data_IF_050868118676
#
_entry.id   IF_050868118676
#
_cell.length_a   1.000
_cell.length_b   1.000
_cell.length_c   1.000
_cell.angle_alpha   90.00
_cell.angle_beta   90.00
_cell.angle_gamma   90.00
#
_symmetry.space_group_name_H-M   'P 1'
#
loop_
_entity.id
_entity.type
_entity.pdbx_description
1 polymer ?
#
# COMPACT_ATOMS: atom_id res chain seq x y z
N UNK A 1 -19.41 -27.00 8.43
CA UNK A 1 -19.65 -26.06 7.00
C UNK A 1 -19.15 -25.18 7.40
N UNK A 2 -18.07 -24.36 6.46
CA UNK A 2 -17.45 -23.61 6.86
C UNK A 2 -15.93 -22.77 5.76
N UNK A 3 -17.12 -23.15 4.84
CA UNK A 3 -16.74 -22.56 3.22
C UNK A 3 -17.16 -21.16 2.83
N UNK A 4 -17.93 -20.11 3.51
CA UNK A 4 -18.22 -19.21 2.88
C UNK A 4 -17.56 -18.00 3.65
N UNK A 5 -17.11 -18.21 5.17
CA UNK A 5 -16.54 -16.88 5.65
C UNK A 5 -15.32 -16.38 4.76
N UNK A 6 -14.52 -17.31 4.32
CA UNK A 6 -13.40 -17.08 3.93
C UNK A 6 -13.25 -16.02 2.30
N UNK A 7 -14.56 -17.12 1.83
CA UNK A 7 -14.63 -15.61 0.64
C UNK A 7 -15.30 -14.49 0.89
N UNK A 8 -16.25 -14.20 1.63
CA UNK A 8 -16.49 -12.61 1.93
C UNK A 8 -15.67 -12.25 2.49
N UNK A 9 -14.18 -12.58 3.20
CA UNK A 9 -13.08 -11.82 3.67
C UNK A 9 -12.35 -11.59 2.35
N UNK A 10 -11.98 -12.06 1.72
CA UNK A 10 -11.55 -11.38 0.19
C UNK A 10 -12.32 -10.80 -0.86
N UNK A 11 -13.70 -10.91 -1.22
CA UNK A 11 -14.34 -9.63 -1.25
C UNK A 11 -14.01 -8.51 -0.54
N UNK A 12 -13.68 -8.21 0.93
CA UNK A 12 -13.88 -7.15 1.34
C UNK A 12 -12.99 -6.37 0.78
N UNK A 13 -11.46 -7.55 1.34
CA UNK A 13 -10.19 -6.86 1.14
C UNK A 13 -10.43 -6.40 0.05
N UNK A 14 -10.72 -7.02 -1.01
CA UNK A 14 -10.54 -6.44 -2.56
C UNK A 14 -11.39 -5.05 -3.01
N UNK A 15 -12.99 -5.07 -2.37
CA UNK A 15 -13.03 -3.66 -2.56
C UNK A 15 -12.48 -2.40 -1.68
N UNK A 16 -11.59 -2.79 -0.46
CA UNK A 16 -10.89 -1.59 -0.05
C UNK A 16 -9.94 -1.18 -0.30
N UNK A 17 -9.37 -2.38 -1.07
CA UNK A 17 -7.72 -1.79 -2.44
C UNK A 17 -8.23 -1.59 -3.50
N UNK A 18 -9.28 -1.66 -4.06
CA UNK A 18 -9.91 -1.12 -5.33
C UNK A 18 -10.08 0.56 -5.27
N UNK A 19 -11.11 0.51 -3.99
CA UNK A 19 -11.28 1.88 -3.81
C UNK A 19 -10.31 3.03 -3.63
N UNK A 20 -9.31 2.24 -2.91
CA UNK A 20 -8.47 3.11 -2.34
C UNK A 20 -6.72 3.29 -3.27
N UNK A 21 -6.89 2.76 -4.53
CA UNK A 21 -6.28 2.67 -5.77
C UNK A 21 -6.83 3.28 -6.90
N UNK A 22 -8.22 3.46 -6.64
CA UNK A 22 -8.82 3.84 -7.52
C UNK A 22 -8.44 5.53 -8.09
N UNK A 23 -7.88 5.84 -9.41
CA UNK A 23 -7.97 7.68 -9.52
C UNK A 23 -6.64 7.64 -9.00
N UNK A 24 -5.58 6.74 -8.85
CA UNK A 24 -4.41 6.72 -8.00
C UNK A 24 -3.39 5.75 -8.53
N UNK A 25 -3.64 4.57 -9.73
CA UNK A 25 -3.17 3.73 -10.19
C UNK A 25 -1.56 4.60 -10.67
N UNK A 26 -0.30 3.63 -10.37
CA UNK A 26 0.73 4.27 -10.64
C UNK A 26 1.41 5.06 -9.82
N UNK A 27 0.13 5.69 -9.31
CA UNK A 27 0.66 7.68 -8.68
C UNK A 27 1.26 7.16 -6.83
N UNK A 28 3.21 6.96 -6.62
CA UNK A 28 3.33 6.20 -5.37
C UNK A 28 3.07 6.93 -4.35
N UNK A 29 3.01 8.56 -4.50
CA UNK A 29 2.94 9.67 -4.18
C UNK A 29 1.37 9.44 -3.42
N UNK A 30 0.09 9.60 -4.34
CA UNK A 30 -0.93 9.43 -4.01
C UNK A 30 -1.56 8.16 -3.02
N UNK A 31 -0.61 7.04 -3.72
CA UNK A 31 -1.00 5.82 -2.63
C UNK A 31 0.11 5.85 -0.89
N UNK A 32 1.00 6.86 -0.97
CA UNK A 32 1.26 6.66 0.26
C UNK A 32 1.35 7.73 1.22
N UNK A 33 0.76 8.90 0.43
CA UNK A 33 -0.12 9.89 1.14
C UNK A 33 -1.38 9.21 1.74
N UNK A 34 -2.16 8.34 0.90
CA UNK A 34 -3.15 8.10 1.37
C UNK A 34 -3.75 6.36 2.31
N UNK A 35 -2.36 5.98 2.18
CA UNK A 35 -1.91 5.19 2.93
C UNK A 35 -2.53 4.67 4.36
N UNK A 36 -2.84 5.57 4.85
CA UNK A 36 -3.75 5.62 6.55
C UNK A 36 -5.08 4.80 6.12
N UNK A 37 -5.48 4.78 4.80
CA UNK A 37 -7.63 4.78 4.74
C UNK A 37 -7.52 3.24 4.19
N UNK A 38 -6.20 2.77 4.10
CA UNK A 38 -6.54 1.16 3.63
C UNK A 38 -5.91 -0.09 4.45
N UNK A 39 -5.00 0.76 5.46
CA UNK A 39 -4.30 0.02 6.59
C UNK A 39 -5.78 -0.41 7.42
N UNK A 40 -5.66 -2.03 7.84
CA UNK A 40 -6.12 -2.31 9.42
C UNK A 40 -5.99 -1.49 10.78
N UNK A 41 -6.95 -1.80 11.68
CA UNK A 41 -7.29 -1.23 13.24
C UNK A 41 -5.94 -1.98 14.06
N UNK A 42 -4.86 -0.94 14.22
CA UNK A 42 -4.24 -0.96 15.41
C UNK A 42 -2.50 -1.05 14.51
N UNK A 43 -2.77 -0.45 12.92
CA UNK A 43 -1.46 -0.11 12.57
C UNK A 43 -0.85 1.02 12.88
N UNK A 44 -0.66 1.39 14.47
CA UNK A 44 0.06 2.23 14.70
C UNK A 44 1.01 2.97 14.37
N UNK A 45 2.10 2.13 14.18
CA UNK A 45 3.56 2.47 13.36
C UNK A 45 3.66 3.19 12.41
N UNK A 46 2.53 3.22 11.53
CA UNK A 46 2.01 4.44 10.40
C UNK A 46 1.94 5.70 10.42
N UNK A 47 3.27 6.69 10.31
CA UNK A 47 3.30 7.97 10.21
C UNK A 47 2.65 8.25 9.42
N UNK A 48 1.31 9.27 9.37
CA UNK A 48 0.74 9.56 8.15
C UNK A 48 1.71 10.88 7.60
N UNK A 49 1.57 11.18 6.05
CA UNK A 49 2.24 11.88 5.07
C UNK A 49 1.29 12.79 4.38
N UNK A 50 1.10 13.75 4.16
CA UNK A 50 0.94 14.51 3.21
C UNK A 50 1.71 14.81 1.89
N UNK A 51 1.49 15.45 1.02
CA UNK A 51 1.94 15.53 -0.40
C UNK A 51 2.82 16.24 -0.16
N UNK A 52 3.15 16.78 0.69
CA UNK A 52 4.49 17.88 1.33
C UNK A 52 5.01 17.33 1.59
N UNK A 53 5.11 15.82 2.46
CA UNK A 53 6.15 15.31 2.71
C UNK A 53 7.04 14.28 1.68
N UNK A 54 6.08 14.60 0.35
CA UNK A 54 6.57 13.74 -0.73
C UNK A 54 6.67 14.45 -1.83
N UNK A 55 7.39 15.27 -1.64
CA UNK A 55 7.68 16.57 -2.37
C UNK A 55 9.05 15.63 -3.72
N UNK A 56 10.21 16.00 -2.88
CA UNK A 56 11.41 15.14 -4.04
C UNK A 56 11.90 13.51 -3.65
N UNK A 57 12.41 13.17 -4.64
CA UNK A 57 12.52 11.80 -5.01
C UNK A 57 12.94 11.08 -3.80
N UNK A 58 14.05 11.50 -3.16
CA UNK A 58 13.97 10.75 -1.63
C UNK A 58 13.30 10.67 -0.44
N UNK A 59 12.73 11.83 -0.57
CA UNK A 59 11.25 11.68 0.38
C UNK A 59 10.40 10.54 0.45
N UNK A 60 10.14 10.38 -0.99
CA UNK A 60 9.45 8.89 -2.11
C UNK A 60 10.04 7.87 -1.41
N UNK A 61 11.38 8.04 -1.61
CA UNK A 61 11.96 6.67 -1.27
C UNK A 61 12.04 6.03 0.16
N UNK A 62 12.24 6.92 1.00
CA UNK A 62 12.25 6.84 2.65
C UNK A 62 10.67 6.10 2.59
N UNK A 63 9.90 7.14 2.90
CA UNK A 63 8.54 7.09 2.42
C UNK A 63 7.99 5.72 2.29
N UNK A 64 8.57 5.28 0.94
CA UNK A 64 8.10 4.12 0.33
C UNK A 64 8.61 2.64 1.21
N UNK A 65 10.11 2.88 1.58
CA UNK A 65 10.69 2.05 2.73
C UNK A 65 10.06 1.38 3.67
N UNK A 66 9.49 2.99 3.98
CA UNK A 66 8.48 2.03 5.35
C UNK A 66 7.51 1.91 5.73
N UNK A 67 6.81 2.19 4.01
CA UNK A 67 5.37 1.25 4.29
C UNK A 67 5.95 -0.15 3.82
N UNK A 68 7.00 -0.52 2.79
CA UNK A 68 7.14 -1.95 2.67
C UNK A 68 7.42 -2.81 3.67
N UNK A 69 8.37 -2.36 4.81
CA UNK A 69 8.32 -2.53 5.73
C UNK A 69 7.05 -3.06 6.54
N UNK A 70 6.10 -2.05 6.91
CA UNK A 70 4.93 -2.11 7.65
C UNK A 70 3.98 -3.20 7.48
N UNK A 71 4.17 -3.60 5.61
CA UNK A 71 3.02 -4.05 5.28
C UNK A 71 3.40 -5.20 4.66
N UNK A 72 4.85 -5.49 5.05
CA UNK A 72 5.37 -6.77 4.61
C UNK A 72 4.77 -8.10 4.57
N UNK A 73 4.23 -8.98 3.49
CA UNK A 73 3.78 -9.86 3.40
C UNK A 73 4.26 -11.66 4.92
N UNK A 74 5.65 -11.61 4.97
CA UNK A 74 6.47 -12.28 5.75
C UNK A 74 5.45 -12.21 7.08
N UNK A 75 5.69 -10.32 7.55
CA UNK A 75 5.54 -10.58 8.75
C UNK A 75 3.91 -10.41 9.24
N UNK A 76 2.72 -10.41 8.22
CA UNK A 76 1.38 -10.95 8.26
C UNK A 76 1.08 -12.25 8.38
N UNK A 77 2.15 -13.25 8.08
CA UNK A 77 1.83 -14.22 7.79
C UNK A 77 1.03 -15.19 9.12
N UNK A 78 -0.21 -15.54 8.71
CA UNK A 78 -1.51 -16.12 9.77
C UNK A 78 -1.99 -15.50 9.79
N UNK A 79 -2.31 -13.97 9.96
CA UNK A 79 -2.80 -12.94 10.61
C UNK A 79 -4.32 -12.37 9.59
N UNK A 80 -5.09 -11.84 9.95
CA UNK A 80 -6.70 -11.77 9.33
C UNK A 80 -6.31 -10.61 8.56
N UNK A 81 -5.36 -9.50 8.43
CA UNK A 81 -5.00 -9.03 7.18
C UNK A 81 -3.88 -9.03 6.69
N UNK A 82 -3.29 -10.87 6.62
CA UNK A 82 -2.44 -10.95 5.33
C UNK A 82 -2.98 -10.67 3.99
N UNK A 83 -4.00 -11.39 3.47
CA UNK A 83 -4.22 -10.84 2.19
C UNK A 83 -4.19 -9.37 2.06
N UNK A 84 -4.69 -8.55 2.54
CA UNK A 84 -4.73 -7.15 2.64
C UNK A 84 -3.09 -6.51 2.76
N UNK A 85 -2.11 -7.46 3.07
CA UNK A 85 -1.40 -6.42 3.27
C UNK A 85 -0.21 -6.70 2.21
N UNK A 86 -0.53 -7.84 1.79
CA UNK A 86 -0.23 -8.17 0.44
C UNK A 86 -0.37 -7.66 -0.86
N UNK A 87 -2.03 -7.01 -0.82
CA UNK A 87 -2.22 -6.72 -1.86
C UNK A 87 -1.50 -5.29 -1.84
N UNK A 88 -1.44 -4.17 -0.13
CA UNK A 88 -1.58 -3.42 -0.44
C UNK A 88 0.62 -3.12 -1.31
N UNK A 89 1.01 -3.92 -0.78
CA UNK A 89 2.24 -4.41 -1.21
C UNK A 89 2.54 -4.48 -2.42
N UNK A 90 1.69 -5.18 -3.13
CA UNK A 90 1.60 -5.11 -4.62
C UNK A 90 1.60 -3.70 -5.27
N UNK A 91 0.36 -3.42 -4.92
CA UNK A 91 0.41 -1.74 -5.93
C UNK A 91 1.37 -0.91 -5.08
N UNK A 92 2.06 -0.60 -4.36
CA UNK A 92 3.01 0.06 -3.90
C UNK A 92 3.78 -0.14 -4.92
N UNK A 93 4.28 -1.58 -4.56
CA UNK A 93 5.61 -2.06 -5.97
C UNK A 93 5.15 -1.80 -6.65
N UNK A 94 4.01 -1.99 -7.26
CA UNK A 94 4.09 -1.31 -9.33
C UNK A 94 3.98 -0.04 -9.07
N UNK A 95 3.41 0.80 -8.06
CA UNK A 95 3.55 2.51 -8.11
C UNK A 95 5.12 2.92 -8.62
N UNK A 96 5.70 2.31 -7.52
CA UNK A 96 7.09 2.00 -7.19
C UNK A 96 7.67 2.13 -8.25
N UNK A 97 7.68 0.81 -8.89
CA UNK A 97 8.49 0.74 -10.70
C UNK A 97 8.52 1.51 -11.59
N UNK A 98 6.73 2.26 -11.51
CA UNK A 98 6.77 3.35 -12.68
C UNK A 98 7.32 4.74 -12.15
N UNK A 99 7.60 4.85 -11.38
CA UNK A 99 8.06 6.20 -10.35
C UNK A 99 9.37 6.48 -10.62
N UNK A 100 9.94 4.85 -10.71
CA UNK A 100 11.74 4.62 -10.77
C UNK A 100 12.08 4.82 -12.38
N UNK A 101 11.13 4.19 -13.29
CA UNK A 101 11.15 4.46 -14.69
C UNK A 101 11.21 5.70 -14.86
N UNK A 102 10.38 6.22 -14.56
CA UNK A 102 10.01 8.04 -15.12
C UNK A 102 11.20 8.87 -14.63
N UNK A 103 11.85 8.49 -13.34
CA UNK A 103 12.46 9.19 -12.58
C UNK A 103 14.11 9.15 -13.34
N UNK A 104 14.13 7.67 -14.23
CA UNK A 104 14.93 7.42 -15.15
C UNK A 104 15.14 7.91 -16.49
N UNK A 105 13.94 7.94 -16.90
CA UNK A 105 14.32 8.50 -17.93
C UNK A 105 13.86 9.96 -18.22
N UNK A 106 13.85 10.72 -17.00
CA UNK A 106 13.75 12.42 -17.22
C UNK A 106 14.92 13.17 -16.57
N UNK A 107 16.58 12.04 -16.87
CA UNK A 107 17.70 12.51 -16.93
C UNK A 107 18.07 12.45 -18.59
#
# INVERSE_FOLDING_TARGET
>A
MNSGFGNVLRHVTFLKIQDWVNGKEGNIRALLASLSDVLWEGAEQWQHYCMADLLSENQVKKCYHRACLLVHPDKHVGQDHEELARAIFTELNEAWNVFVQNSRFSK
#
